data_IF_741892110294
#
_entry.id   IF_741892110294
#
_cell.length_a   1.000
_cell.length_b   1.000
_cell.length_c   1.000
_cell.angle_alpha   90.00
_cell.angle_beta   90.00
_cell.angle_gamma   90.00
#
_symmetry.space_group_name_H-M   'P 1'
#
loop_
_entity.id
_entity.type
_entity.pdbx_description
1 polymer ?
#
# COMPACT_ATOMS: atom_id res chain seq x y z
N UNK A 1 4.16 17.22 0.32
CA UNK A 1 3.45 16.46 1.83
C UNK A 1 4.05 16.83 3.04
N UNK A 2 3.78 17.54 3.82
CA UNK A 2 4.24 18.15 5.06
C UNK A 2 4.17 16.65 6.50
N UNK A 3 3.12 16.18 6.28
CA UNK A 3 2.81 15.09 7.54
C UNK A 3 4.00 14.12 7.13
N UNK A 4 4.12 13.52 6.06
CA UNK A 4 5.04 12.51 6.04
C UNK A 4 6.88 12.69 5.91
N UNK A 5 7.03 14.19 5.58
CA UNK A 5 8.31 15.26 6.20
C UNK A 5 8.21 14.95 7.93
N UNK A 6 7.71 15.22 8.58
CA UNK A 6 7.42 15.61 9.55
C UNK A 6 7.23 14.49 10.35
N UNK A 7 6.50 13.11 9.95
CA UNK A 7 6.31 11.73 10.57
C UNK A 7 8.32 11.28 10.62
N UNK A 8 8.88 11.38 9.09
CA UNK A 8 10.03 10.62 8.78
C UNK A 8 11.52 11.53 9.91
N UNK A 9 11.08 12.76 10.08
CA UNK A 9 12.08 13.79 11.06
C UNK A 9 11.70 12.89 12.27
N UNK A 10 10.32 12.51 13.06
CA UNK A 10 9.60 11.91 14.37
C UNK A 10 10.70 10.73 14.58
N UNK A 11 10.43 9.53 13.05
CA UNK A 11 11.00 8.30 13.11
C UNK A 11 12.74 8.35 13.73
N UNK A 12 12.91 9.28 12.81
CA UNK A 12 15.00 9.46 12.61
C UNK A 12 15.09 10.22 14.08
N UNK A 13 14.49 10.43 15.10
CA UNK A 13 14.85 11.10 16.41
C UNK A 13 14.56 9.93 17.18
N UNK A 14 13.49 9.36 16.99
CA UNK A 14 13.49 7.80 17.84
C UNK A 14 14.80 6.80 17.27
N UNK A 15 15.03 6.73 16.49
CA UNK A 15 15.73 5.90 16.08
C UNK A 15 17.59 6.34 16.46
N UNK A 16 17.87 7.19 16.67
CA UNK A 16 18.82 8.05 17.19
C UNK A 16 19.03 7.94 18.84
N UNK A 17 17.62 8.05 19.34
CA UNK A 17 17.38 8.42 21.22
C UNK A 17 18.10 6.65 21.52
N UNK A 18 17.04 5.53 20.67
CA UNK A 18 16.98 4.42 20.91
C UNK A 18 18.39 3.41 20.78
N UNK A 19 19.32 4.25 19.97
CA UNK A 19 20.61 4.05 19.66
C UNK A 19 20.77 2.85 18.58
N UNK A 20 19.82 2.08 18.42
CA UNK A 20 19.17 1.01 17.67
C UNK A 20 18.84 1.60 16.41
N UNK A 21 19.10 1.69 15.40
CA UNK A 21 18.77 1.95 14.29
C UNK A 21 18.20 1.09 13.21
N UNK A 22 17.57 -0.03 13.52
CA UNK A 22 17.03 -0.70 13.46
C UNK A 22 15.58 -1.33 13.78
N UNK A 23 15.52 -0.21 15.00
CA UNK A 23 13.89 -0.85 15.89
C UNK A 23 12.81 0.11 14.98
N UNK A 24 12.86 0.86 14.29
CA UNK A 24 11.69 1.90 13.22
C UNK A 24 12.12 0.90 11.76
N UNK A 25 11.22 1.13 11.01
CA UNK A 25 10.93 1.19 9.37
C UNK A 25 10.23 1.71 9.13
N UNK A 26 10.44 2.96 8.38
CA UNK A 26 9.59 3.96 7.72
C UNK A 26 8.83 2.85 6.16
N UNK A 27 7.51 2.51 6.36
CA UNK A 27 7.17 2.26 4.68
C UNK A 27 6.71 3.49 4.16
N UNK A 28 7.14 4.02 2.92
CA UNK A 28 6.81 4.56 1.86
C UNK A 28 5.45 4.31 1.38
N UNK A 29 4.95 4.56 1.67
CA UNK A 29 3.50 4.06 1.44
C UNK A 29 2.38 5.30 0.12
N UNK A 30 3.25 6.78 0.61
CA UNK A 30 3.11 7.38 -0.51
C UNK A 30 3.29 6.53 -2.02
N UNK A 31 4.83 6.89 -2.24
CA UNK A 31 5.29 6.47 -3.19
C UNK A 31 5.18 5.14 -3.80
N UNK A 32 4.38 4.38 -2.96
CA UNK A 32 3.74 2.83 -3.56
C UNK A 32 2.49 3.36 -3.95
N UNK A 33 1.94 3.45 -3.23
CA UNK A 33 0.74 3.86 -3.74
C UNK A 33 0.86 5.08 -5.11
N UNK A 34 1.23 6.19 -5.28
CA UNK A 34 1.18 6.70 -6.20
C UNK A 34 1.56 5.71 -7.57
N UNK A 35 2.69 4.92 -7.24
CA UNK A 35 3.58 4.22 -8.31
C UNK A 35 2.82 3.25 -8.78
N UNK A 36 1.65 2.60 -7.76
CA UNK A 36 0.57 1.04 -8.19
C UNK A 36 -0.32 1.76 -8.90
N UNK A 37 -1.26 3.50 -8.75
CA UNK A 37 -1.70 3.72 -9.40
C UNK A 37 -1.44 4.33 -10.84
N UNK A 38 -0.49 4.69 -11.15
CA UNK A 38 0.22 4.92 -12.28
C UNK A 38 0.79 3.70 -12.92
N UNK A 39 1.10 2.51 -12.85
CA UNK A 39 0.69 1.47 -13.29
C UNK A 39 -0.37 0.65 -13.66
N UNK A 40 -1.37 0.82 -12.46
CA UNK A 40 -2.58 0.22 -12.89
C UNK A 40 -3.27 1.04 -14.15
N UNK A 41 -3.12 2.58 -14.14
CA UNK A 41 -3.13 3.26 -15.35
C UNK A 41 -2.65 3.01 -16.56
N UNK A 42 -1.35 2.76 -16.52
CA UNK A 42 -0.61 1.97 -17.92
C UNK A 42 -1.27 1.02 -18.30
N UNK A 43 -1.53 0.07 -17.47
CA UNK A 43 -1.76 -1.24 -17.75
C UNK A 43 -2.96 -1.30 -18.52
N UNK A 44 -4.05 -0.51 -18.24
CA UNK A 44 -5.53 -0.21 -18.65
C UNK A 44 -5.32 0.51 -19.92
N UNK A 45 -4.43 1.26 -20.09
CA UNK A 45 -4.33 2.31 -21.47
C UNK A 45 -4.95 1.37 -22.92
N UNK A 46 -4.20 -0.03 -22.48
CA UNK A 46 -4.65 -0.44 -23.84
C UNK A 46 -6.30 -1.53 -23.59
N UNK A 47 -6.94 -0.90 -23.09
CA UNK A 47 -8.53 -1.54 -22.43
C UNK A 47 -9.52 -0.23 -22.86
N UNK A 48 -10.71 -1.47 -23.23
CA UNK A 48 -11.64 -0.44 -23.43
C UNK A 48 -12.27 0.17 -22.36
N UNK A 49 -12.10 0.74 -20.93
CA UNK A 49 -12.27 0.90 -19.87
C UNK A 49 -12.04 2.53 -19.71
N UNK A 50 -13.11 3.04 -19.62
CA UNK A 50 -13.21 4.62 -19.55
C UNK A 50 -12.47 5.24 -18.88
N UNK A 51 -12.80 4.37 -17.55
CA UNK A 51 -12.02 5.06 -16.14
C UNK A 51 -11.35 3.69 -15.19
N UNK A 52 -9.73 3.04 -15.69
CA UNK A 52 -9.43 2.40 -14.87
C UNK A 52 -9.20 2.29 -13.66
N UNK A 53 -9.71 3.59 -12.88
CA UNK A 53 -9.71 3.92 -11.38
C UNK A 53 -11.11 4.02 -10.90
N UNK A 54 -11.85 3.88 -11.82
CA UNK A 54 -13.49 3.36 -11.07
C UNK A 54 -13.41 2.64 -9.85
N UNK A 55 -14.04 3.06 -8.91
CA UNK A 55 -14.57 2.25 -7.62
C UNK A 55 -15.35 1.24 -7.83
N UNK A 56 -14.79 0.00 -7.95
CA UNK A 56 -16.28 -0.99 -7.70
C UNK A 56 -17.72 -1.01 -6.81
N UNK A 57 -17.45 -0.43 -6.33
CA UNK A 57 -18.83 0.33 -5.01
C UNK A 57 -19.58 1.01 -5.89
N UNK A 58 -20.35 1.01 -6.85
CA UNK A 58 -21.26 2.25 -6.73
C UNK A 58 -22.95 2.15 -6.22
N UNK A 59 -22.96 1.95 -4.97
CA UNK A 59 -24.06 2.44 -3.75
C UNK A 59 -23.41 1.54 -2.53
N UNK A 60 -23.63 2.56 -1.81
CA UNK A 60 -23.39 2.25 -0.53
C UNK A 60 -24.70 2.41 0.23
N UNK A 61 -25.04 1.77 1.35
CA UNK A 61 -26.09 1.64 2.33
C UNK A 61 -25.97 1.04 3.40
N UNK A 62 -25.89 2.04 4.39
CA UNK A 62 -25.29 2.25 5.41
C UNK A 62 -24.41 1.66 5.90
N UNK A 63 -23.70 2.45 5.24
CA UNK A 63 -21.77 2.24 4.96
C UNK A 63 -21.51 0.96 4.48
N UNK A 64 -21.82 0.31 4.03
CA UNK A 64 -21.95 -1.11 3.33
C UNK A 64 -22.02 -0.61 1.80
N UNK A 65 -21.10 -1.88 1.44
CA UNK A 65 -21.87 -1.79 -0.22
C UNK A 65 -22.55 -2.97 -0.31
N UNK A 66 -23.64 -2.06 -1.00
CA UNK A 66 -24.77 -3.31 -1.14
C UNK A 66 -24.20 -3.78 -2.51
N UNK A 67 -25.04 -5.45 -2.55
CA UNK A 67 -24.40 -6.46 -3.04
C UNK A 67 -24.77 -6.42 -4.37
N UNK A 68 -25.80 -5.53 -4.62
CA UNK A 68 -26.20 -4.96 -6.46
C UNK A 68 -25.17 -3.48 -7.10
N UNK A 69 -24.70 -3.12 -5.69
CA UNK A 69 -23.48 -2.33 -6.44
C UNK A 69 -22.34 -2.54 -6.51
N UNK A 70 -22.10 -3.77 -6.39
CA UNK A 70 -20.77 -4.20 -6.75
C UNK A 70 -20.41 -4.34 -8.46
N UNK A 71 -19.05 -4.07 -8.91
CA UNK A 71 -19.16 -4.05 -10.10
C UNK A 71 -18.39 -5.93 -10.32
N UNK A 72 -18.77 -5.76 -12.18
CA UNK A 72 -18.66 -7.25 -12.64
C UNK A 72 -17.40 -8.22 -12.23
N UNK A 73 -16.49 -7.04 -12.04
CA UNK A 73 -14.88 -7.84 -11.95
C UNK A 73 -14.13 -6.86 -10.45
N UNK A 74 -14.84 -7.12 -9.56
CA UNK A 74 -14.29 -7.11 -8.21
C UNK A 74 -12.51 -7.79 -8.35
N UNK A 75 -12.12 -8.48 -8.47
CA UNK A 75 -10.90 -8.86 -8.15
C UNK A 75 -10.20 -8.03 -8.63
N UNK A 76 -10.20 -7.59 -10.39
CA UNK A 76 -9.55 -6.65 -11.18
C UNK A 76 -9.64 -5.38 -10.95
N UNK A 77 -10.31 -4.76 -9.57
CA UNK A 77 -10.56 -3.30 -9.65
C UNK A 77 -9.14 -2.54 -8.48
N UNK A 78 -9.07 -1.51 -9.20
CA UNK A 78 -8.07 -1.13 -8.16
C UNK A 78 -8.72 -0.39 -6.61
N UNK A 79 -9.35 0.27 -7.04
CA UNK A 79 -10.66 1.13 -6.01
C UNK A 79 -11.85 -0.14 -5.13
N UNK A 80 -12.26 -0.05 -4.10
CA UNK A 80 -13.28 -0.51 -3.93
C UNK A 80 -14.37 0.52 -3.86
N UNK A 81 -14.15 1.58 -3.25
CA UNK A 81 -14.84 2.65 -2.91
C UNK A 81 -14.58 4.27 -3.57
N UNK A 82 -14.59 5.33 -3.10
CA UNK A 82 -13.70 6.53 -2.89
C UNK A 82 -12.49 6.79 -2.13
N UNK A 83 -12.10 6.07 -1.41
CA UNK A 83 -11.41 6.05 -0.01
C UNK A 83 -10.67 4.93 -0.26
N UNK A 84 -11.02 3.77 -0.47
CA UNK A 84 -10.34 2.80 0.04
C UNK A 84 -9.81 1.57 -1.28
N UNK A 85 -8.39 1.33 -1.42
CA UNK A 85 -8.02 0.46 -2.35
C UNK A 85 -8.96 -0.75 -2.11
N UNK A 86 -8.99 -1.81 -3.09
CA UNK A 86 -9.54 -3.06 -2.99
C UNK A 86 -8.70 -4.16 -2.52
N UNK A 87 -8.71 -5.38 -2.64
CA UNK A 87 -7.90 -6.77 -2.49
C UNK A 87 -6.76 -6.37 -3.89
N UNK A 88 -7.30 -6.24 -4.94
CA UNK A 88 -6.54 -6.22 -5.68
C UNK A 88 -5.42 -4.99 -5.40
N UNK A 89 -6.03 -3.44 -5.53
CA UNK A 89 -5.58 -2.59 -5.07
C UNK A 89 -4.12 -2.60 -4.26
N UNK A 90 -4.57 -3.01 -3.03
CA UNK A 90 -3.39 -3.08 -1.47
C UNK A 90 -2.42 -4.58 -1.95
N UNK A 91 -2.62 -5.52 -3.39
CA UNK A 91 -1.68 -6.72 -4.24
C UNK A 91 -0.58 -5.74 -4.82
N UNK A 92 -0.99 -4.70 -5.08
CA UNK A 92 -0.53 -4.04 -6.22
C UNK A 92 0.26 -3.01 -5.37
N UNK A 93 -0.27 -2.53 -4.83
CA UNK A 93 0.81 -1.65 -3.58
C UNK A 93 1.73 -2.04 -2.90
N UNK A 94 1.26 -3.43 -2.39
CA UNK A 94 2.30 -3.91 -1.63
C UNK A 94 3.84 -4.57 -2.47
N UNK A 95 3.16 -5.12 -3.99
CA UNK A 95 4.35 -4.89 -4.55
C UNK A 95 5.57 -4.24 -4.86
N UNK A 96 5.20 -2.57 -4.47
CA UNK A 96 6.02 -1.37 -4.69
C UNK A 96 6.77 -1.35 -3.26
N UNK A 97 6.27 -1.70 -2.47
CA UNK A 97 6.56 -1.92 -0.63
C UNK A 97 7.38 -3.40 -0.73
N UNK A 98 7.62 -4.35 -1.02
CA UNK A 98 8.05 -5.56 -0.85
C UNK A 98 9.78 -5.55 -1.09
N UNK A 99 9.91 -4.55 -1.74
CA UNK A 99 11.37 -4.30 -2.46
C UNK A 99 11.94 -3.29 -1.15
N UNK A 100 11.44 -2.18 -0.45
CA UNK A 100 11.66 -1.68 0.73
C UNK A 100 12.24 -2.55 2.08
N UNK A 101 10.81 -3.43 2.18
CA UNK A 101 11.09 -4.02 3.42
C UNK A 101 12.27 -5.16 3.52
N UNK A 102 12.27 -5.47 2.62
CA UNK A 102 13.70 -6.44 2.54
C UNK A 102 15.33 -5.48 2.88
N UNK A 103 15.13 -4.07 2.59
CA UNK A 103 16.43 -3.33 2.56
C UNK A 103 16.51 -2.70 3.91
N UNK A 104 15.20 -2.87 4.26
CA UNK A 104 15.03 -1.73 5.56
C UNK A 104 14.93 -2.80 7.02
N UNK A 105 15.01 -4.46 6.80
CA UNK A 105 15.26 -4.96 8.05
C UNK A 105 16.44 -4.95 7.91
N UNK A 106 17.57 -4.28 8.95
CA UNK A 106 18.94 -4.61 9.72
C UNK A 106 18.58 -6.11 9.66
N UNK A 107 19.50 -7.30 9.24
CA UNK A 107 20.01 -8.67 9.39
C UNK A 107 19.07 -9.03 9.75
N UNK A 108 18.93 -10.22 9.14
CA UNK A 108 18.25 -11.87 9.12
C UNK A 108 19.00 -12.01 10.21
N UNK A 109 18.27 -12.24 11.76
CA UNK A 109 19.64 -13.46 12.57
C UNK A 109 19.72 -14.19 11.85
N UNK A 110 20.90 -14.80 12.42
CA UNK A 110 21.45 -16.24 12.22
C UNK A 110 20.35 -16.90 12.56
N UNK A 111 19.45 -17.87 12.22
CA UNK A 111 19.12 -19.30 12.80
C UNK A 111 20.28 -19.67 14.06
N UNK A 112 21.23 -19.40 13.61
CA UNK A 112 22.26 -20.02 15.39
C UNK A 112 22.24 -19.34 16.07
N UNK A 113 21.57 -17.80 16.67
CA UNK A 113 20.97 -17.15 17.92
C UNK A 113 20.24 -17.60 18.76
N UNK A 114 19.39 -19.05 18.27
CA UNK A 114 18.29 -19.99 19.01
C UNK A 114 18.87 -21.06 19.47
N UNK A 115 19.60 -21.04 20.36
CA UNK A 115 19.96 -22.54 21.07
C UNK A 115 19.28 -22.09 22.16
N UNK A 116 17.97 -22.58 22.48
CA UNK A 116 17.83 -22.78 24.32
C UNK A 116 18.67 -24.32 24.71
#
# INVERSE_FOLDING_TARGET
>A
MIHNQLLQKAVEKLSTDDGNRCTFVILDLYNAMVSAIDQFRQNAANTEYKNPLQPCCSKIVDYMCSVEGVCTNPESSFFFDLGHPSDNGWNVIFSFLQGSLHKDLCGFIPYDAIQF
#
